data_IF_534575107811
#
_entry.id   IF_534575107811
#
_cell.length_a   1.000
_cell.length_b   1.000
_cell.length_c   1.000
_cell.angle_alpha   90.00
_cell.angle_beta   90.00
_cell.angle_gamma   90.00
#
_symmetry.space_group_name_H-M   'P 1'
#
loop_
_entity.id
_entity.type
_entity.pdbx_description
1 polymer ?
#
# COMPACT_ATOMS: atom_id res chain seq x y z
N UNK A 1 -14.12 -11.06 13.06
CA UNK A 1 -14.06 -11.79 12.02
C UNK A 1 -13.10 -12.83 11.74
N UNK A 2 -13.47 -13.77 10.63
CA UNK A 2 -12.73 -14.81 10.74
C UNK A 2 -11.74 -14.31 9.36
N UNK A 3 -10.68 -14.78 9.49
CA UNK A 3 -9.43 -14.02 8.55
C UNK A 3 -8.88 -15.21 8.22
N UNK A 4 -8.18 -15.06 6.50
CA UNK A 4 -6.42 -15.97 6.25
C UNK A 4 -5.43 -15.34 6.28
N UNK A 5 -4.39 -15.60 6.02
CA UNK A 5 -3.35 -14.69 4.96
C UNK A 5 -3.66 -15.36 3.75
N UNK A 6 -3.46 -14.63 2.38
CA UNK A 6 -2.89 -15.36 1.23
C UNK A 6 -0.94 -14.89 1.18
N UNK A 7 -0.81 -15.91 1.13
CA UNK A 7 1.05 -16.01 0.60
C UNK A 7 1.26 -17.00 -0.11
N UNK A 8 2.72 -16.65 -0.97
CA UNK A 8 3.70 -17.30 -2.05
C UNK A 8 5.30 -17.60 -1.14
N UNK A 9 5.68 -18.41 -2.08
CA UNK A 9 7.39 -18.20 -1.86
C UNK A 9 8.27 -17.28 -2.39
N UNK A 10 7.51 -16.43 -3.59
CA UNK A 10 8.05 -15.00 -4.21
C UNK A 10 7.19 -14.51 -4.72
N UNK A 11 7.94 -13.21 -5.07
CA UNK A 11 7.46 -12.01 -5.70
C UNK A 11 7.02 -12.77 -7.59
N UNK A 12 5.65 -11.97 -7.70
CA UNK A 12 4.89 -12.41 -9.10
C UNK A 12 4.12 -14.53 -9.05
N UNK A 13 4.34 -15.06 -7.69
CA UNK A 13 3.40 -16.18 -7.77
C UNK A 13 2.04 -15.96 -8.11
N UNK A 14 1.34 -14.98 -8.27
CA UNK A 14 0.00 -15.22 -8.35
C UNK A 14 -0.89 -14.24 -6.96
N UNK A 15 -0.28 -14.18 -6.24
CA UNK A 15 -1.04 -13.51 -5.51
C UNK A 15 -2.65 -12.81 -4.99
N UNK A 16 -2.09 -11.53 -5.75
CA UNK A 16 -2.73 -10.70 -6.02
C UNK A 16 -4.40 -11.21 -6.93
N UNK A 17 -3.57 -11.58 -8.11
CA UNK A 17 -4.93 -12.47 -9.12
C UNK A 17 -5.90 -13.35 -8.07
N UNK A 18 -4.79 -14.56 -7.09
CA UNK A 18 -5.80 -15.16 -6.72
C UNK A 18 -6.49 -14.78 -5.19
N UNK A 19 -5.59 -13.65 -4.26
CA UNK A 19 -6.84 -13.22 -3.55
C UNK A 19 -7.74 -11.97 -4.11
N UNK A 20 -7.68 -11.80 -5.09
CA UNK A 20 -9.25 -10.80 -5.28
C UNK A 20 -9.58 -11.70 -5.94
N UNK A 21 -9.62 -12.68 -6.79
CA UNK A 21 -10.11 -13.75 -6.90
C UNK A 21 -10.84 -14.33 -5.85
N UNK A 22 -10.37 -14.96 -4.61
CA UNK A 22 -11.02 -15.84 -3.42
C UNK A 22 -11.84 -14.53 -2.96
N UNK A 23 -11.30 -13.41 -2.55
CA UNK A 23 -12.43 -12.62 -2.41
C UNK A 23 -13.90 -12.14 -3.47
N UNK A 24 -13.64 -12.28 -4.50
CA UNK A 24 -14.76 -12.13 -5.28
C UNK A 24 -15.98 -13.42 -5.45
N UNK A 25 -14.59 -14.61 -5.08
CA UNK A 25 -15.37 -16.38 -5.16
C UNK A 25 -16.62 -15.83 -3.75
N UNK A 26 -15.94 -15.47 -2.83
CA UNK A 26 -16.57 -15.61 -1.23
C UNK A 26 -17.76 -14.63 -1.52
N UNK A 27 -17.15 -13.74 -2.03
CA UNK A 27 -18.63 -12.65 -2.46
C UNK A 27 -20.13 -13.24 -3.04
N UNK A 28 -19.48 -13.87 -4.05
CA UNK A 28 -20.74 -14.63 -4.89
C UNK A 28 -20.96 -15.48 -4.25
N UNK A 29 -20.32 -16.13 -3.33
CA UNK A 29 -21.15 -17.18 -2.02
C UNK A 29 -22.44 -16.64 -1.19
N UNK A 30 -22.33 -15.15 -1.48
CA UNK A 30 -23.21 -14.50 -0.05
C UNK A 30 -22.52 -14.17 0.85
N UNK A 31 -20.83 -14.13 1.37
CA UNK A 31 -19.95 -13.37 2.55
C UNK A 31 -19.71 -12.15 2.46
N UNK A 32 -19.87 -11.42 3.79
CA UNK A 32 -19.03 -9.77 3.32
C UNK A 32 -18.01 -9.87 3.94
N UNK A 33 -17.21 -9.37 2.65
CA UNK A 33 -15.50 -9.53 2.80
C UNK A 33 -14.60 -8.52 2.87
N UNK A 34 -13.77 -8.38 3.97
CA UNK A 34 -12.72 -7.25 4.17
C UNK A 34 -11.23 -8.04 3.67
N UNK A 35 -11.17 -6.85 2.72
CA UNK A 35 -9.83 -7.14 2.18
C UNK A 35 -8.66 -6.37 3.13
N UNK A 36 -7.12 -6.55 3.19
CA UNK A 36 -6.06 -6.45 3.82
C UNK A 36 -4.63 -6.44 2.77
N UNK A 37 -4.21 -5.86 3.27
CA UNK A 37 -2.64 -5.42 2.27
C UNK A 37 -1.73 -5.92 3.09
N UNK A 38 -0.73 -6.67 3.31
CA UNK A 38 0.84 -6.52 4.34
C UNK A 38 1.50 -5.49 2.88
N UNK A 39 2.74 -5.03 4.23
CA UNK A 39 3.32 -3.74 3.28
C UNK A 39 2.51 -2.17 3.21
N UNK A 40 3.94 -1.93 2.34
CA UNK A 40 3.19 0.08 2.19
C UNK A 40 2.60 -0.16 0.86
N UNK A 41 1.77 -0.96 0.43
CA UNK A 41 1.17 -0.83 -1.00
C UNK A 41 -0.45 0.15 -1.05
N UNK A 42 -0.39 0.68 -2.15
CA UNK A 42 -1.49 1.43 -2.42
C UNK A 42 -2.13 1.13 -3.47
N UNK A 43 -1.54 0.12 -4.46
CA UNK A 43 -2.27 -0.39 -5.49
C UNK A 43 -3.08 -1.16 -5.34
N UNK A 44 -2.75 -2.87 -4.71
CA UNK A 44 -3.68 -3.96 -4.34
C UNK A 44 -4.69 -3.51 -3.53
N UNK A 45 -4.48 -2.82 -2.50
CA UNK A 45 -5.70 -2.26 -1.85
C UNK A 45 -6.69 -1.65 -2.65
N UNK A 46 -6.24 -0.83 -3.59
CA UNK A 46 -7.09 -0.29 -4.46
C UNK A 46 -8.05 -1.21 -5.62
N UNK A 47 -7.23 -2.34 -5.21
CA UNK A 47 -8.08 -3.45 -5.97
C UNK A 47 -8.87 -4.39 -5.11
N UNK A 48 -8.86 -4.36 -3.86
CA UNK A 48 -9.57 -5.16 -2.81
C UNK A 48 -10.95 -4.61 -3.13
N UNK A 49 -10.33 -2.79 -2.47
CA UNK A 49 -11.40 -1.71 -2.63
C UNK A 49 -12.68 -1.90 -3.57
N UNK A 50 -12.03 -2.25 -4.66
CA UNK A 50 -13.08 -1.89 -5.58
C UNK A 50 -14.10 -3.13 -6.24
N UNK A 51 -13.51 -4.42 -5.83
CA UNK A 51 -14.65 -5.65 -5.50
C UNK A 51 -15.25 -5.71 -4.50
N UNK A 52 -14.48 -5.31 -2.68
CA UNK A 52 -15.45 -6.03 -1.91
C UNK A 52 -16.32 -4.40 -1.82
N UNK A 53 -16.13 -3.54 -2.31
CA UNK A 53 -16.87 -1.84 -1.98
C UNK A 53 -16.46 -1.48 -0.86
N UNK A 54 -15.64 -2.33 0.04
CA UNK A 54 -14.72 -1.26 1.27
C UNK A 54 -13.98 -0.82 1.04
N UNK A 55 -12.89 0.31 1.98
CA UNK A 55 -11.59 0.36 1.79
C UNK A 55 -10.71 -0.65 2.57
N UNK A 56 -9.89 -1.16 1.60
CA UNK A 56 -8.79 -2.34 2.07
C UNK A 56 -7.87 -1.80 3.25
N UNK A 57 -6.94 -2.26 3.94
CA UNK A 57 -6.47 -1.66 5.00
C UNK A 57 -4.96 -2.12 4.75
N UNK A 58 -3.67 -1.39 4.68
CA UNK A 58 -2.46 -1.66 5.26
C UNK A 58 -2.23 -2.13 6.70
N UNK A 59 -1.52 -3.59 6.51
CA UNK A 59 -0.72 -3.77 8.23
C UNK A 59 0.33 -3.94 7.55
N UNK A 60 0.70 -2.88 8.22
CA UNK A 60 2.70 -2.71 8.06
C UNK A 60 3.39 -2.66 9.31
N UNK A 61 4.11 -4.05 10.03
CA UNK A 61 4.64 -3.92 11.38
C UNK A 61 5.21 -2.72 11.38
N UNK A 62 6.30 -2.50 10.09
CA UNK A 62 7.28 -1.49 9.75
C UNK A 62 6.96 -0.04 10.23
N UNK A 63 5.96 0.17 9.40
CA UNK A 63 5.56 1.43 9.71
C UNK A 63 4.63 2.13 11.07
N UNK A 64 3.75 1.29 11.26
CA UNK A 64 2.91 1.57 12.33
C UNK A 64 3.05 0.74 13.75
N UNK A 65 3.50 -0.15 14.02
CA UNK A 65 4.04 -1.69 14.68
C UNK A 65 2.91 -2.59 14.96
N UNK A 66 3.06 -2.98 15.94
CA UNK A 66 2.15 -4.28 16.48
C UNK A 66 1.11 -3.70 16.40
N UNK A 67 0.94 -3.21 17.98
CA UNK A 67 -0.24 -2.49 18.14
C UNK A 67 -1.19 -1.31 17.02
N UNK A 68 -0.21 -0.68 16.40
CA UNK A 68 -0.47 -0.06 15.05
C UNK A 68 -1.52 -1.26 13.83
N UNK A 69 -1.23 -2.19 13.68
CA UNK A 69 -1.80 -3.28 12.56
C UNK A 69 -2.77 -3.87 13.40
N UNK A 70 -2.94 -4.23 14.57
CA UNK A 70 -3.95 -4.79 15.16
C UNK A 70 -5.28 -3.89 14.94
N UNK A 71 -4.80 -2.01 15.71
CA UNK A 71 -5.86 -1.11 15.51
C UNK A 71 -6.68 -1.22 14.40
N UNK A 72 -5.50 -1.27 12.70
CA UNK A 72 -6.41 -1.09 11.59
C UNK A 72 -7.00 -2.26 10.86
N UNK A 73 -6.48 -3.73 11.56
CA UNK A 73 -7.41 -4.73 11.73
C UNK A 73 -8.43 -5.26 11.86
N UNK A 74 -8.42 -4.16 13.35
CA UNK A 74 -9.73 -4.23 14.23
C UNK A 74 -10.79 -3.22 13.56
N UNK A 75 -10.16 -1.71 12.37
CA UNK A 75 -11.20 -1.29 11.91
C UNK A 75 -12.15 -1.59 10.93
N UNK A 76 -11.52 -2.72 10.31
CA UNK A 76 -11.99 -3.65 9.11
C UNK A 76 -13.38 -4.27 9.40
N UNK A 77 -14.46 -4.38 8.37
CA UNK A 77 -15.69 -4.65 8.50
C UNK A 77 -16.03 -5.85 7.92
N UNK A 78 -16.31 -6.67 8.02
CA UNK A 78 -16.52 -7.99 7.20
C UNK A 78 -17.11 -9.38 8.09
N UNK A 79 -17.63 -10.25 7.60
CA UNK A 79 -17.83 -11.40 8.00
C UNK A 79 -16.27 -12.42 8.12
N UNK A 80 -15.97 -12.13 7.01
CA UNK A 80 -14.53 -12.77 6.31
C UNK A 80 -13.34 -11.51 6.00
N UNK A 81 -12.53 -12.36 6.66
CA UNK A 81 -11.19 -11.22 6.00
C UNK A 81 -10.25 -12.01 5.26
N UNK A 82 -9.83 -11.23 3.92
CA UNK A 82 -8.39 -12.45 2.99
C UNK A 82 -7.64 -10.63 3.46
N UNK A 83 -6.41 -11.41 3.69
CA UNK A 83 -5.21 -10.72 4.55
C UNK A 83 -3.93 -11.02 3.46
N UNK A 84 -3.89 -9.95 2.06
CA UNK A 84 -2.80 -10.24 0.66
C UNK A 84 -1.25 -9.85 1.42
N UNK A 85 -0.40 -10.84 1.22
CA UNK A 85 1.02 -11.10 1.83
C UNK A 85 1.64 -10.21 0.38
N UNK A 86 2.77 -9.40 1.32
CA UNK A 86 3.54 -9.02 0.09
C UNK A 86 4.81 -9.81 -0.34
N UNK A 87 5.78 -9.84 -1.44
CA UNK A 87 6.77 -10.70 -1.59
C UNK A 87 6.98 -11.97 -1.16
N UNK A 88 7.64 -12.65 -0.73
CA UNK A 88 7.50 -14.09 -0.16
C UNK A 88 7.42 -13.96 1.17
N UNK A 89 6.73 -15.54 2.04
CA UNK A 89 6.01 -15.38 3.19
C UNK A 89 6.96 -15.24 4.17
N UNK A 90 8.29 -15.17 4.31
CA UNK A 90 9.40 -14.25 4.98
C UNK A 90 10.50 -13.79 4.65
N UNK A 91 9.97 -12.76 3.18
CA UNK A 91 10.97 -11.81 2.61
C UNK A 91 10.37 -10.30 3.38
N UNK A 92 11.34 -9.98 4.55
CA UNK A 92 11.21 -9.07 5.84
C UNK A 92 12.14 -7.89 5.18
N UNK A 93 12.17 -7.61 6.07
CA UNK A 93 13.02 -5.84 6.39
C UNK A 93 15.09 -6.87 6.03
N UNK A 94 15.18 -6.38 5.28
CA UNK A 94 17.08 -7.18 4.99
C UNK A 94 17.26 -8.86 4.99
N UNK A 95 17.57 -9.58 6.12
CA UNK A 95 17.79 -10.66 5.75
C UNK A 95 17.25 -11.85 6.70
N UNK A 96 16.33 -10.87 7.29
CA UNK A 96 15.36 -11.91 8.52
C UNK A 96 13.88 -11.71 7.69
N UNK A 97 12.87 -12.57 8.90
CA UNK A 97 11.33 -12.76 8.43
C UNK A 97 10.63 -11.11 8.88
N UNK A 98 12.03 -10.53 9.86
CA UNK A 98 11.13 -9.38 10.61
C UNK A 98 9.91 -8.22 9.59
N UNK A 99 9.00 -8.08 9.88
CA UNK A 99 8.18 -7.04 9.12
C UNK A 99 7.64 -8.18 7.68
N UNK A 100 7.85 -8.89 7.55
CA UNK A 100 6.95 -9.96 6.54
C UNK A 100 5.71 -10.19 6.85
N UNK A 101 5.11 -10.45 5.66
CA UNK A 101 3.69 -11.14 5.75
C UNK A 101 3.51 -12.47 6.90
N UNK A 102 4.79 -13.59 7.12
CA UNK A 102 4.87 -14.55 8.26
C UNK A 102 4.98 -13.59 9.57
N UNK A 103 5.59 -12.67 9.49
CA UNK A 103 5.45 -11.48 10.99
C UNK A 103 4.01 -10.80 11.34
N UNK A 104 3.56 -10.95 10.38
CA UNK A 104 2.13 -10.21 10.35
C UNK A 104 0.79 -11.43 10.67
N UNK A 105 1.07 -12.68 10.06
CA UNK A 105 0.23 -13.96 10.45
C UNK A 105 0.31 -14.22 11.82
N UNK A 106 1.72 -14.11 12.45
CA UNK A 106 1.93 -14.24 13.72
C UNK A 106 1.13 -13.40 14.40
N UNK A 107 1.32 -12.25 14.50
CA UNK A 107 1.34 -11.15 15.43
C UNK A 107 -0.53 -10.93 15.58
N UNK A 108 -1.10 -11.83 14.31
CA UNK A 108 -2.24 -11.40 14.18
C UNK A 108 -2.83 -12.86 14.20
N UNK A 109 -2.22 -14.03 14.37
CA UNK A 109 -2.79 -15.16 15.18
C UNK A 109 -3.83 -15.78 13.52
N UNK A 110 -3.11 -15.63 12.43
CA UNK A 110 -3.96 -16.30 11.25
C UNK A 110 -2.96 -17.17 10.65
N UNK A 111 -4.01 -18.34 10.07
CA UNK A 111 -3.11 -19.06 9.26
C UNK A 111 -3.18 -18.69 8.01
N UNK A 112 -2.16 -19.45 7.42
CA UNK A 112 -1.43 -19.17 5.91
C UNK A 112 -2.06 -19.96 4.73
N UNK A 113 -2.57 -19.53 3.74
CA UNK A 113 -3.08 -20.21 2.39
C UNK A 113 -1.38 -20.18 1.68
N UNK A 114 -0.72 -20.90 0.79
CA UNK A 114 0.41 -20.99 0.19
C UNK A 114 -0.58 -20.47 -1.32
N UNK A 115 -0.18 -19.93 -2.61
CA UNK A 115 0.00 -19.90 -3.54
C UNK A 115 0.71 -20.42 -4.26
N UNK A 116 1.47 -21.15 -4.63
CA UNK A 116 2.31 -21.68 -5.28
C UNK A 116 2.53 -21.67 -7.00
N UNK A 117 3.43 -21.54 -7.86
CA UNK A 117 3.19 -21.82 -9.34
C UNK A 117 4.51 -22.17 -9.83
N UNK A 118 4.67 -23.72 -9.75
CA UNK A 118 5.73 -24.59 -10.05
C UNK A 118 5.70 -24.63 -11.31
N UNK A 119 6.81 -24.75 -11.83
CA UNK A 119 7.62 -25.09 -12.84
C UNK A 119 8.50 -26.32 -12.94
N UNK A 120 8.05 -27.34 -13.90
CA UNK A 120 8.82 -28.52 -14.28
C UNK A 120 8.92 -29.26 -12.49
N UNK A 121 8.46 -29.11 -11.67
CA UNK A 121 8.88 -30.02 -10.28
C UNK A 121 7.93 -31.06 -9.87
N UNK A 122 8.51 -32.15 -8.80
CA UNK A 122 7.16 -32.55 -8.47
C UNK A 122 7.98 -32.89 -6.55
N UNK A 123 8.87 -34.25 -6.25
CA UNK A 123 9.12 -34.02 -5.14
C UNK A 123 10.30 -32.80 -4.75
N UNK A 124 10.95 -31.97 -5.27
CA UNK A 124 11.18 -30.97 -5.20
C UNK A 124 10.54 -30.02 -4.44
N UNK A 125 9.35 -29.70 -4.84
CA UNK A 125 8.27 -28.73 -4.62
C UNK A 125 7.80 -29.51 -2.80
N UNK A 126 7.91 -29.98 -2.78
CA UNK A 126 7.54 -30.75 -1.25
C UNK A 126 8.56 -30.43 -0.34
N UNK A 127 10.23 -30.66 -0.76
CA UNK A 127 11.06 -29.66 -0.05
C UNK A 127 11.18 -28.60 0.27
N UNK A 128 10.63 -27.66 -1.18
CA UNK A 128 10.28 -26.34 -0.71
C UNK A 128 8.87 -25.97 0.52
N UNK A 129 7.74 -26.73 0.28
CA UNK A 129 6.89 -26.55 1.08
C UNK A 129 7.42 -26.76 2.79
N UNK A 130 8.23 -28.28 2.62
CA UNK A 130 8.36 -28.90 4.03
C UNK A 130 9.20 -27.44 4.75
N UNK A 131 10.38 -26.92 3.85
CA UNK A 131 11.21 -25.76 3.96
C UNK A 131 10.27 -24.59 4.29
N UNK A 132 9.10 -24.19 3.83
CA UNK A 132 8.34 -22.92 4.10
C UNK A 132 7.92 -23.35 6.05
N UNK A 133 7.00 -24.81 5.45
CA UNK A 133 6.12 -24.98 7.14
C UNK A 133 7.30 -24.93 8.13
N UNK A 134 8.45 -25.23 8.31
CA UNK A 134 9.26 -25.38 9.10
C UNK A 134 10.08 -24.25 9.65
N UNK A 135 10.32 -23.30 8.80
CA UNK A 135 11.27 -22.25 8.95
C UNK A 135 10.91 -21.49 10.20
N UNK A 136 9.45 -20.71 10.54
CA UNK A 136 9.18 -20.44 11.62
C UNK A 136 8.09 -20.99 12.26
N UNK A 137 7.08 -20.83 13.30
CA UNK A 137 6.23 -21.32 13.57
C UNK A 137 5.08 -20.72 12.99
N UNK A 138 4.59 -21.05 12.08
CA UNK A 138 3.46 -20.88 11.38
C UNK A 138 2.81 -21.86 11.24
N UNK A 139 0.97 -21.09 11.30
CA UNK A 139 -0.09 -22.33 10.87
C UNK A 139 -0.19 -22.49 9.47
N UNK A 140 0.40 -23.27 8.48
CA UNK A 140 -0.04 -23.24 7.13
C UNK A 140 -0.88 -24.10 6.92
N UNK A 141 -2.09 -23.53 6.51
CA UNK A 141 -3.49 -24.37 6.27
C UNK A 141 -4.19 -24.81 5.29
N UNK A 142 -3.45 -24.50 4.04
CA UNK A 142 -3.19 -25.53 2.77
C UNK A 142 -2.55 -24.69 1.53
N UNK A 143 -2.52 -25.42 0.16
CA UNK A 143 -1.64 -25.03 -0.69
C UNK A 143 -2.81 -24.59 -1.81
N UNK A 144 -2.93 -23.52 -2.76
CA UNK A 144 -3.54 -23.29 -3.67
C UNK A 144 -2.05 -23.67 -5.17
N UNK A 145 -2.26 -24.05 -6.12
CA UNK A 145 -1.63 -24.28 -7.20
C UNK A 145 -1.88 -23.45 -8.04
N UNK A 146 -0.98 -22.37 -8.49
CA UNK A 146 -1.47 -21.43 -9.60
C UNK A 146 -0.78 -21.32 -10.73
N UNK A 147 -1.41 -21.59 -12.19
CA UNK A 147 -0.96 -21.20 -13.55
C UNK A 147 -0.29 -22.82 -14.00
N UNK A 148 -1.31 -24.09 -13.43
CA UNK A 148 -0.65 -25.09 -13.94
C UNK A 148 -2.02 -25.78 -14.88
N UNK A 149 -1.34 -26.48 -15.78
CA UNK A 149 -2.31 -28.11 -16.30
C UNK A 149 -3.36 -28.77 -15.23
N UNK A 150 -4.32 -29.37 -15.23
CA UNK A 150 -4.97 -30.23 -14.68
C UNK A 150 -4.09 -31.91 -14.29
N UNK A 151 -3.81 -32.03 -15.55
CA UNK A 151 -2.63 -33.07 -15.34
C UNK A 151 -1.87 -32.58 -14.44
N UNK A 152 -0.67 -31.98 -14.26
CA UNK A 152 0.30 -31.61 -13.62
C UNK A 152 -0.37 -31.35 -12.19
N UNK A 153 -1.41 -30.38 -11.90
CA UNK A 153 -2.11 -30.51 -10.61
C UNK A 153 -2.47 -32.32 -10.05
N UNK A 154 -2.77 -32.85 -10.55
CA UNK A 154 -3.36 -34.30 -10.03
C UNK A 154 -1.51 -34.58 -9.36
N UNK A 155 -0.64 -34.58 -10.89
CA UNK A 155 0.91 -35.11 -9.80
C UNK A 155 1.55 -34.35 -8.57
N UNK A 156 0.64 -33.29 -8.51
CA UNK A 156 1.65 -32.44 -7.41
C UNK A 156 0.70 -32.58 -6.46
N UNK A 157 -0.44 -32.58 -6.05
CA UNK A 157 -1.19 -33.32 -5.19
C UNK A 157 -0.58 -34.31 -4.91
N UNK A 158 -0.92 -35.34 -5.44
CA UNK A 158 -0.72 -36.74 -4.78
C UNK A 158 0.68 -36.76 -4.24
N UNK A 159 1.97 -36.16 -4.83
CA UNK A 159 3.23 -35.86 -4.19
C UNK A 159 3.33 -34.97 -3.10
N UNK A 160 2.27 -33.93 -3.03
CA UNK A 160 2.30 -32.85 -1.94
C UNK A 160 1.77 -33.63 -0.49
N UNK A 161 0.78 -34.09 -0.90
CA UNK A 161 -0.08 -34.74 0.41
C UNK A 161 0.53 -35.88 0.88
N UNK A 162 1.32 -36.81 -0.20
CA UNK A 162 2.10 -37.43 0.14
C UNK A 162 3.37 -37.48 1.28
N UNK A 163 3.96 -36.19 0.91
CA UNK A 163 5.56 -36.04 1.76
C UNK A 163 5.23 -34.64 2.15
N UNK A 164 4.09 -33.89 2.64
CA UNK A 164 3.71 -32.99 3.24
C UNK A 164 2.58 -33.06 3.98
N UNK A 165 2.43 -32.63 5.26
CA UNK A 165 1.56 -32.46 6.09
C UNK A 165 0.50 -31.52 5.90
N UNK A 166 0.11 -31.40 4.58
CA UNK A 166 -0.93 -30.32 4.39
C UNK A 166 -1.24 -30.02 3.36
N UNK A 167 -2.71 -30.06 3.10
CA UNK A 167 -3.80 -29.91 2.28
C UNK A 167 -3.54 -29.45 0.57
N UNK A 168 -3.56 -29.88 -0.61
CA UNK A 168 -3.74 -28.91 -1.61
C UNK A 168 -5.25 -28.44 -1.69
N UNK A 169 -5.81 -27.41 -1.68
CA UNK A 169 -7.16 -26.68 -1.92
C UNK A 169 -7.76 -26.60 -3.27
N UNK A 170 -6.73 -26.76 -4.15
CA UNK A 170 -7.37 -26.89 -5.79
C UNK A 170 -6.12 -26.07 -6.40
N UNK A 171 -6.40 -25.49 -7.57
CA UNK A 171 -5.64 -25.31 -8.47
C UNK A 171 -6.04 -23.91 -9.26
N UNK A 172 -5.26 -23.21 -10.05
CA UNK A 172 -5.70 -22.03 -11.06
C UNK A 172 -5.25 -22.50 -12.31
N UNK A 173 -5.80 -22.80 -13.21
CA UNK A 173 -5.11 -23.45 -14.71
C UNK A 173 -4.66 -22.12 -15.30
N UNK A 174 -3.84 -22.30 -16.03
CA UNK A 174 -3.19 -21.01 -16.87
C UNK A 174 -4.17 -20.66 -17.72
N UNK A 175 -4.31 -19.24 -17.57
CA UNK A 175 -5.10 -18.74 -18.58
C UNK A 175 -4.60 -17.46 -19.14
N UNK A 176 -4.52 -16.94 -19.92
CA UNK A 176 -4.13 -15.81 -20.83
C UNK A 176 -4.87 -14.58 -19.97
N UNK A 177 -5.93 -14.40 -20.29
CA UNK A 177 -6.96 -13.74 -19.78
C UNK A 177 -6.87 -13.03 -18.15
N UNK A 178 -6.28 -13.67 -16.82
CA UNK A 178 -5.91 -13.56 -16.01
C UNK A 178 -4.89 -12.25 -15.57
N UNK A 179 -3.78 -12.07 -17.03
CA UNK A 179 -2.76 -11.36 -16.74
C UNK A 179 -3.33 -9.70 -16.27
N UNK A 180 -2.95 -9.33 -15.13
CA UNK A 180 -2.74 -7.69 -14.51
C UNK A 180 -2.05 -6.84 -14.96
N UNK A 181 -1.54 -5.91 -16.29
CA UNK A 181 -0.55 -5.06 -16.61
C UNK A 181 0.31 -4.75 -15.69
N UNK A 182 1.30 -4.81 -15.89
CA UNK A 182 2.36 -4.07 -14.81
C UNK A 182 3.23 -2.56 -15.55
N UNK A 183 3.12 -1.30 -14.74
CA UNK A 183 3.91 -0.61 -15.06
C UNK A 183 5.07 -0.17 -14.52
N UNK A 184 6.31 0.67 -14.60
CA UNK A 184 7.04 0.52 -14.17
C UNK A 184 7.83 0.36 -12.48
N UNK A 185 6.31 0.91 -11.76
CA UNK A 185 6.49 1.03 -10.32
C UNK A 185 5.89 -0.52 -9.86
N UNK A 186 5.03 -1.25 -10.98
CA UNK A 186 4.02 -2.20 -10.27
C UNK A 186 2.94 -2.31 -11.37
N UNK A 187 1.80 -2.82 -10.47
CA UNK A 187 0.85 -2.71 -11.19
C UNK A 187 0.36 -1.98 -11.37
N UNK A 188 -0.66 -1.70 -12.72
CA UNK A 188 -1.54 -0.20 -13.27
C UNK A 188 -2.61 -0.12 -12.07
N UNK A 189 -2.90 1.07 -12.21
CA UNK A 189 -3.91 1.05 -11.17
C UNK A 189 -5.46 0.43 -11.63
N UNK A 190 -6.41 0.27 -10.28
CA UNK A 190 -7.82 -0.35 -10.74
C UNK A 190 -8.31 0.36 -11.58
N UNK A 191 -8.04 1.72 -11.55
CA UNK A 191 -9.03 2.87 -11.94
C UNK A 191 -8.79 2.90 -13.47
N UNK A 192 -7.42 2.67 -14.02
CA UNK A 192 -7.19 2.39 -15.37
C UNK A 192 -7.13 1.32 -16.41
N UNK A 193 -7.60 0.34 -15.45
CA UNK A 193 -7.79 -1.31 -16.38
C UNK A 193 -9.21 -1.53 -16.40
N UNK A 194 -9.45 -1.15 -17.94
CA UNK A 194 -10.57 -1.49 -18.59
C UNK A 194 -11.69 -2.34 -18.20
N UNK A 195 -10.87 -3.88 -18.48
CA UNK A 195 -11.61 -4.86 -18.39
C UNK A 195 -11.03 -5.41 -16.83
N UNK A 196 -10.49 -5.12 -15.80
CA UNK A 196 -10.17 -5.18 -14.53
C UNK A 196 -11.54 -6.50 -13.62
N UNK A 197 -12.90 -5.83 -14.08
CA UNK A 197 -14.13 -6.59 -13.31
C UNK A 197 -13.85 -8.07 -14.26
N UNK A 198 -13.84 -7.73 -15.47
CA UNK A 198 -13.97 -9.30 -16.39
C UNK A 198 -13.01 -10.25 -16.24
N UNK A 199 -11.75 -9.87 -15.74
CA UNK A 199 -10.76 -10.54 -15.14
C UNK A 199 -10.82 -11.29 -13.87
N UNK A 200 -11.42 -10.25 -13.40
CA UNK A 200 -11.74 -10.59 -11.31
C UNK A 200 -12.98 -11.62 -11.94
N UNK A 201 -13.79 -11.72 -12.65
CA UNK A 201 -14.88 -12.34 -12.74
C UNK A 201 -14.71 -14.34 -13.29
N UNK A 202 -14.00 -13.97 -14.32
CA UNK A 202 -12.94 -15.21 -14.89
C UNK A 202 -12.16 -15.27 -13.37
N UNK A 203 -11.51 -14.73 -12.88
CA UNK A 203 -10.31 -15.62 -11.78
C UNK A 203 -11.74 -16.09 -10.76
N UNK A 204 -12.57 -15.76 -10.52
CA UNK A 204 -13.22 -15.73 -9.63
C UNK A 204 -14.39 -17.17 -9.55
N UNK A 205 -14.58 -17.74 -11.18
CA UNK A 205 -14.78 -18.80 -11.97
C UNK A 205 -14.18 -20.12 -11.53
N UNK A 206 -12.71 -19.47 -12.15
CA UNK A 206 -11.64 -20.57 -11.51
C UNK A 206 -11.52 -21.16 -10.40
N UNK A 207 -11.80 -20.36 -9.17
CA UNK A 207 -11.21 -20.77 -8.00
C UNK A 207 -12.86 -21.05 -7.53
N UNK A 208 -13.81 -20.91 -7.94
CA UNK A 208 -15.73 -21.28 -7.83
C UNK A 208 -15.36 -23.02 -8.24
N UNK A 209 -14.86 -22.71 -9.45
CA UNK A 209 -14.67 -24.70 -10.14
C UNK A 209 -13.64 -25.61 -10.03
N UNK A 210 -12.42 -24.79 -9.48
CA UNK A 210 -11.02 -25.60 -9.08
C UNK A 210 -10.52 -25.83 -7.96
N UNK A 211 -11.10 -24.91 -6.71
CA UNK A 211 -10.70 -24.59 -5.33
C UNK A 211 -11.67 -25.12 -4.58
N UNK A 212 -11.62 -26.15 -3.40
CA UNK A 212 -12.38 -26.82 -2.36
C UNK A 212 -12.50 -25.50 -1.49
N UNK A 213 -13.78 -24.61 -1.87
CA UNK A 213 -14.46 -23.11 -1.19
C UNK A 213 -14.67 -24.19 0.38
N UNK A 214 -15.17 -25.45 0.78
CA UNK A 214 -15.52 -25.62 2.06
C UNK A 214 -14.74 -25.77 3.15
N UNK A 215 -13.53 -26.72 2.34
CA UNK A 215 -12.34 -27.13 3.06
C UNK A 215 -11.60 -25.52 3.04
N UNK A 216 -11.63 -24.39 2.14
CA UNK A 216 -10.83 -23.21 2.73
C UNK A 216 -11.39 -22.49 3.82
N UNK A 217 -12.84 -22.77 3.61
CA UNK A 217 -13.37 -21.64 4.66
C UNK A 217 -13.21 -22.49 6.37
N UNK A 218 -12.90 -23.90 6.31
CA UNK A 218 -12.13 -24.37 7.52
C UNK A 218 -11.14 -23.96 8.01
N UNK A 219 -10.22 -23.09 6.99
CA UNK A 219 -8.69 -22.55 7.30
C UNK A 219 -9.22 -21.13 7.98
N UNK A 220 -10.13 -20.02 8.03
CA UNK A 220 -10.51 -19.07 8.56
C UNK A 220 -10.50 -19.05 10.07
N UNK A 221 -10.02 -17.94 10.32
CA UNK A 221 -9.61 -18.57 11.89
C UNK A 221 -10.18 -17.03 12.17
N UNK A 222 -10.79 -17.29 13.61
CA UNK A 222 -11.52 -16.17 14.45
C UNK A 222 -10.40 -15.61 15.07
N UNK A 223 -10.11 -14.07 14.96
CA UNK A 223 -9.25 -13.58 15.49
C UNK A 223 -9.53 -13.08 17.09
N UNK A 224 -8.45 -12.63 17.89
CA UNK A 224 -9.12 -11.88 19.32
C UNK A 224 -9.29 -10.91 18.84
N UNK A 225 -9.95 -10.18 19.85
CA UNK A 225 -10.64 -8.64 19.60
C UNK A 225 -9.25 -7.64 20.33
N UNK A 226 -8.90 -7.26 19.06
CA UNK A 226 -7.70 -5.95 19.53
C UNK A 226 -8.20 -4.72 19.68
N UNK A 227 -7.63 -4.03 20.89
CA UNK A 227 -8.16 -2.59 21.35
C UNK A 227 -7.66 -1.87 20.13
N UNK A 228 -8.49 -0.77 20.14
CA UNK A 228 -8.05 0.53 19.16
C UNK A 228 -7.25 1.70 19.92
N UNK A 229 -6.54 2.53 20.34
CA UNK A 229 -5.76 3.18 21.01
C UNK A 229 -5.42 4.54 20.23
N UNK A 230 -5.42 4.14 18.95
CA UNK A 230 -5.27 5.75 17.71
C UNK A 230 -6.38 6.32 17.76
N UNK A 231 -7.20 6.68 18.69
CA UNK A 231 -8.34 8.37 18.50
C UNK A 231 -7.96 9.00 18.76
N UNK A 232 -8.39 10.22 18.04
CA UNK A 232 -8.24 11.49 17.74
C UNK A 232 -9.16 12.16 18.23
N UNK A 233 -9.10 13.26 19.13
CA UNK A 233 -10.51 14.25 19.36
C UNK A 233 -10.86 15.22 18.37
N UNK A 234 -12.43 15.28 17.86
CA UNK A 234 -12.50 16.15 16.70
C UNK A 234 -12.45 17.82 17.18
N UNK A 235 -11.84 18.25 15.85
CA UNK A 235 -11.06 19.70 16.39
C UNK A 235 -12.02 20.92 15.00
N UNK A 236 -13.43 20.03 14.69
CA UNK A 236 -13.72 21.03 13.94
C UNK A 236 -12.91 21.52 12.89
N UNK A 237 -11.94 20.54 11.96
CA UNK A 237 -11.04 21.43 11.17
C UNK A 237 -11.68 20.71 9.47
N UNK A 238 -11.88 21.42 8.69
CA UNK A 238 -11.72 21.50 7.20
C UNK A 238 -10.52 20.83 6.38
N UNK A 239 -10.58 19.66 6.03
CA UNK A 239 -9.44 18.91 5.70
C UNK A 239 -9.35 18.76 4.16
N UNK A 240 -9.17 19.33 2.94
CA UNK A 240 -8.97 19.35 1.76
C UNK A 240 -7.95 18.21 1.69
N UNK A 241 -8.46 16.78 0.73
CA UNK A 241 -7.70 15.99 0.73
C UNK A 241 -7.70 15.70 -1.56
N UNK A 242 -6.43 16.01 -1.89
CA UNK A 242 -6.64 16.10 -3.11
C UNK A 242 -6.23 14.35 -3.71
N UNK A 243 -7.53 13.75 -4.64
CA UNK A 243 -7.67 12.27 -4.55
C UNK A 243 -8.30 12.64 -6.08
N UNK A 244 -7.59 11.99 -7.36
CA UNK A 244 -7.68 11.07 -8.43
C UNK A 244 -6.65 10.86 -8.72
N UNK A 245 -7.03 10.14 -10.14
CA UNK A 245 -5.68 8.88 -10.90
C UNK A 245 -5.15 9.70 -11.14
N UNK A 246 -3.97 10.90 -10.67
CA UNK A 246 -2.66 11.41 -10.48
C UNK A 246 -2.53 11.35 -8.54
N UNK A 247 -3.46 11.44 -7.78
CA UNK A 247 -3.26 11.18 -6.48
C UNK A 247 -4.19 10.52 -5.89
N UNK A 248 -3.78 9.29 -5.47
CA UNK A 248 -4.10 8.29 -5.08
C UNK A 248 -3.67 7.65 -3.62
N UNK A 249 -2.27 7.75 -3.44
CA UNK A 249 -1.92 6.79 -2.90
C UNK A 249 -1.92 7.37 -1.20
N UNK A 250 -2.97 7.01 -0.45
CA UNK A 250 -3.59 6.95 0.74
C UNK A 250 -3.12 5.60 1.58
N UNK A 251 -2.83 5.96 2.74
CA UNK A 251 -3.14 5.02 3.93
C UNK A 251 -4.47 4.88 4.47
N UNK A 252 -5.14 4.23 4.11
CA UNK A 252 -6.89 4.25 4.66
C UNK A 252 -7.09 4.85 6.52
N UNK A 253 -5.71 4.20 7.06
CA UNK A 253 -5.57 5.10 8.48
C UNK A 253 -5.06 6.29 8.24
N UNK A 254 -4.71 6.94 7.80
CA UNK A 254 -4.24 8.33 7.65
C UNK A 254 -5.66 8.95 7.51
N UNK A 255 -6.35 8.84 6.58
CA UNK A 255 -7.52 9.31 6.15
C UNK A 255 -8.70 9.38 7.24
N UNK A 256 -8.44 8.23 8.40
CA UNK A 256 -9.38 7.97 9.07
C UNK A 256 -9.37 8.65 10.53
N UNK A 257 -7.71 9.17 10.42
CA UNK A 257 -7.26 10.32 11.54
C UNK A 257 -7.76 11.33 11.37
N UNK A 258 -7.76 11.43 9.70
CA UNK A 258 -8.17 13.40 9.45
C UNK A 258 -9.85 12.89 9.45
N UNK A 259 -10.97 12.13 9.53
CA UNK A 259 -11.98 12.38 9.49
C UNK A 259 -12.86 12.25 10.96
N UNK A 260 -11.22 11.75 11.70
CA UNK A 260 -12.04 12.18 13.04
C UNK A 260 -11.65 13.30 13.47
N UNK A 261 -10.88 13.64 13.22
CA UNK A 261 -10.34 15.53 13.35
C UNK A 261 -11.28 16.70 12.76
N UNK A 262 -11.63 16.14 11.78
CA UNK A 262 -13.17 17.28 11.29
C UNK A 262 -13.65 17.04 9.85
N UNK A 263 -14.14 17.84 9.13
CA UNK A 263 -14.96 17.44 7.96
C UNK A 263 -13.57 16.89 6.49
N UNK A 264 -13.56 16.09 5.99
CA UNK A 264 -12.52 15.94 5.10
C UNK A 264 -13.13 16.14 3.89
N UNK A 265 -13.01 17.01 2.72
CA UNK A 265 -13.55 17.54 1.52
C UNK A 265 -12.04 16.88 0.49
N UNK A 266 -12.48 15.90 -0.36
CA UNK A 266 -11.70 15.38 -1.67
C UNK A 266 -11.97 16.40 -2.90
N UNK A 267 -10.95 16.76 -3.32
CA UNK A 267 -10.77 17.29 -4.59
C UNK A 267 -9.72 17.04 -5.53
N UNK A 268 -10.26 16.70 -6.85
CA UNK A 268 -9.78 16.64 -8.10
C UNK A 268 -8.43 17.86 -8.53
N UNK A 269 -7.62 17.37 -8.25
CA UNK A 269 -6.45 18.94 -9.22
C UNK A 269 -6.43 18.40 -10.55
N UNK A 270 -6.84 17.54 -11.31
CA UNK A 270 -7.09 17.05 -12.44
C UNK A 270 -8.17 17.95 -13.34
N UNK A 271 -9.61 17.83 -12.36
CA UNK A 271 -10.87 18.37 -12.85
C UNK A 271 -11.66 19.42 -12.21
N UNK A 272 -11.29 19.43 -11.03
CA UNK A 272 -11.48 20.63 -10.02
C UNK A 272 -10.83 22.05 -10.60
N UNK A 273 -11.83 23.37 -10.52
CA UNK A 273 -11.30 24.46 -10.88
C UNK A 273 -10.41 24.95 -9.96
N UNK A 274 -10.48 25.34 -8.44
CA UNK A 274 -10.24 25.55 -7.38
C UNK A 274 -10.72 24.58 -6.07
N UNK A 275 -9.59 24.59 -5.27
CA UNK A 275 -9.60 24.56 -3.51
C UNK A 275 -10.90 24.40 -2.95
N UNK A 276 -11.54 23.84 -2.23
CA UNK A 276 -12.43 23.82 -1.31
C UNK A 276 -12.61 25.34 -0.59
N UNK A 277 -13.85 25.59 -0.43
CA UNK A 277 -13.48 27.32 0.50
C UNK A 277 -13.13 26.76 1.67
N UNK A 278 -12.75 27.76 2.81
CA UNK A 278 -12.76 27.41 4.45
C UNK A 278 -11.88 26.61 4.49
N UNK A 279 -10.99 25.78 3.75
CA UNK A 279 -10.25 25.09 4.79
C UNK A 279 -9.17 25.40 5.30
N UNK A 280 -8.15 24.45 6.44
CA UNK A 280 -7.75 24.92 7.26
C UNK A 280 -5.89 24.31 6.84
N UNK A 281 -6.66 22.99 6.50
CA UNK A 281 -5.55 21.91 6.30
C UNK A 281 -5.48 20.91 4.54
N UNK A 282 -4.71 21.12 4.00
CA UNK A 282 -4.28 20.53 2.70
C UNK A 282 -3.04 19.39 3.14
N UNK A 283 -3.80 18.27 2.33
CA UNK A 283 -3.23 16.75 1.96
C UNK A 283 -2.99 16.46 0.84
N UNK A 284 -1.86 16.71 -0.15
CA UNK A 284 -1.68 16.02 -1.35
C UNK A 284 -0.84 14.90 -0.88
N UNK A 285 -1.56 13.67 -1.14
CA UNK A 285 -0.92 12.30 -1.26
C UNK A 285 0.10 11.92 -2.67
N UNK A 286 0.61 10.70 -2.45
CA UNK A 286 1.37 10.12 -3.68
C UNK A 286 0.42 9.95 -4.87
N UNK A 287 0.62 9.33 -6.17
CA UNK A 287 0.49 9.29 -7.22
C UNK A 287 1.50 9.07 -8.13
N UNK A 288 0.92 9.51 -9.06
CA UNK A 288 1.56 9.77 -10.73
C UNK A 288 1.26 10.89 -11.63
N UNK A 289 2.09 11.67 -10.83
CA UNK A 289 1.73 13.42 -11.21
C UNK A 289 2.28 13.53 -12.91
N UNK A 290 3.42 12.40 -13.18
CA UNK A 290 3.99 12.91 -14.29
C UNK A 290 3.33 12.15 -15.24
N UNK A 291 2.57 11.04 -15.47
CA UNK A 291 1.63 10.59 -16.24
C UNK A 291 0.82 11.37 -16.62
N UNK A 292 -0.07 12.49 -16.01
CA UNK A 292 -1.09 13.09 -16.10
C UNK A 292 -0.60 14.48 -16.33
N UNK A 293 0.60 15.14 -16.55
CA UNK A 293 1.40 16.23 -16.58
C UNK A 293 0.70 17.14 -17.75
N UNK A 294 0.15 17.10 -18.72
CA UNK A 294 -0.36 17.37 -19.91
C UNK A 294 -1.99 18.02 -18.60
N UNK A 295 -2.53 17.19 -18.97
CA UNK A 295 -3.87 17.36 -17.62
C UNK A 295 -3.89 18.95 -16.44
N UNK A 296 -2.85 18.43 -15.74
CA UNK A 296 -2.18 19.18 -14.83
C UNK A 296 -2.26 20.57 -15.08
N UNK A 297 -1.15 20.71 -15.90
CA UNK A 297 -0.37 21.74 -16.89
C UNK A 297 -1.52 22.39 -17.47
N UNK A 298 -2.23 22.16 -17.87
CA UNK A 298 -3.68 22.98 -18.32
C UNK A 298 -4.95 23.78 -17.62
N UNK A 299 -5.00 23.18 -16.44
CA UNK A 299 -5.97 23.32 -15.28
C UNK A 299 -5.41 24.71 -14.17
N UNK A 300 -4.52 25.22 -15.32
CA UNK A 300 -4.32 26.76 -14.57
C UNK A 300 -5.12 27.07 -13.00
N UNK A 301 -5.99 27.15 -13.77
CA UNK A 301 -6.59 27.55 -12.48
C UNK A 301 -7.04 26.90 -11.24
N UNK A 302 -6.94 25.23 -11.02
CA UNK A 302 -6.22 24.99 -9.68
C UNK A 302 -4.92 25.17 -9.43
N UNK A 303 -4.07 25.12 -10.42
CA UNK A 303 -2.28 25.52 -9.83
C UNK A 303 -2.50 27.07 -9.07
N UNK A 304 -2.91 28.16 -9.23
CA UNK A 304 -3.21 29.07 -9.00
C UNK A 304 -3.89 29.32 -7.49
N UNK A 305 -4.72 28.86 -7.79
CA UNK A 305 -5.88 28.42 -6.34
C UNK A 305 -4.84 27.50 -5.14
N UNK A 306 -4.52 27.04 -5.35
CA UNK A 306 -3.44 26.04 -4.33
C UNK A 306 -2.43 27.20 -4.32
N UNK A 307 -1.96 27.50 -5.21
CA UNK A 307 -0.48 28.47 -4.97
C UNK A 307 -1.13 29.80 -3.76
N UNK A 308 -1.93 30.65 -4.41
CA UNK A 308 -3.01 31.30 -3.70
C UNK A 308 -3.13 30.87 -2.26
N UNK A 309 -3.17 29.73 -1.45
CA UNK A 309 -3.80 29.45 -0.27
C UNK A 309 -2.47 29.26 0.40
N UNK A 310 -1.75 28.70 -0.04
CA UNK A 310 0.05 28.34 0.48
C UNK A 310 0.71 29.51 0.91
N UNK A 311 0.65 30.83 -0.08
CA UNK A 311 0.78 32.12 0.01
C UNK A 311 0.56 32.63 1.29
N UNK A 312 -0.74 32.52 1.46
CA UNK A 312 -1.69 32.96 2.64
C UNK A 312 -1.06 32.22 3.60
N UNK A 313 -0.65 31.25 3.88
CA UNK A 313 0.08 30.32 4.62
C UNK A 313 -1.43 29.30 5.23
N UNK A 314 -1.74 29.02 4.16
CA UNK A 314 -2.76 27.40 4.24
C UNK A 314 -1.82 26.39 4.81
N UNK A 315 -2.11 25.69 6.08
CA UNK A 315 -1.18 24.36 6.28
C UNK A 315 -1.18 23.53 5.19
N UNK A 316 0.06 22.60 5.05
CA UNK A 316 0.13 22.08 3.59
C UNK A 316 1.03 20.73 4.23
N UNK A 317 0.61 19.33 4.17
CA UNK A 317 1.65 18.44 3.99
C UNK A 317 1.31 17.92 2.40
N UNK A 318 2.66 17.06 1.71
CA UNK A 318 2.51 16.55 0.36
C UNK A 318 4.02 15.34 0.58
N UNK A 319 3.05 14.83 -0.11
CA UNK A 319 3.86 13.32 -0.31
C UNK A 319 4.12 12.50 -1.67
N UNK A 320 5.48 12.40 -1.58
CA UNK A 320 6.27 11.79 -3.46
C UNK A 320 5.93 12.35 -4.35
N UNK A 321 4.41 12.72 -5.25
CA UNK A 321 3.86 12.66 -6.36
C UNK A 321 3.23 14.35 -5.82
N UNK A 322 3.07 14.50 -4.93
CA UNK A 322 2.54 15.69 -3.60
C UNK A 322 3.95 16.46 -4.15
N UNK A 323 5.02 16.38 -3.27
CA UNK A 323 5.68 16.84 -3.25
C UNK A 323 5.88 17.60 -5.22
N UNK A 324 6.12 16.33 -5.55
CA UNK A 324 6.42 16.92 -7.73
C UNK A 324 5.37 17.90 -7.92
N UNK A 325 4.39 17.80 -7.54
CA UNK A 325 3.58 18.60 -7.41
C UNK A 325 2.92 20.63 -6.94
N UNK A 326 4.07 20.41 -6.32
CA UNK A 326 4.12 21.61 -5.73
C UNK A 326 5.28 22.43 -5.92
N UNK A 327 6.18 21.74 -7.19
CA UNK A 327 7.05 22.21 -7.60
C UNK A 327 7.07 23.31 -9.24
N UNK A 328 7.81 24.26 -9.06
CA UNK A 328 7.56 24.64 -10.55
C UNK A 328 7.05 23.73 -11.72
N UNK A 329 7.51 22.55 -11.73
CA UNK A 329 7.46 22.01 -13.42
C UNK A 329 7.77 20.49 -12.79
N UNK A 330 7.19 19.44 -13.41
CA UNK A 330 7.33 18.24 -13.64
C UNK A 330 8.27 17.56 -14.76
N UNK A 331 9.40 17.16 -14.70
CA UNK A 331 9.59 16.86 -16.05
C UNK A 331 10.33 15.31 -16.17
N UNK A 332 9.17 14.57 -17.29
CA UNK A 332 8.69 13.21 -17.38
C UNK A 332 10.30 12.51 -18.12
N UNK A 333 10.29 11.03 -18.23
CA UNK A 333 11.38 10.19 -18.92
C UNK A 333 11.77 10.49 -20.28
N UNK A 334 10.73 11.00 -21.06
CA UNK A 334 10.35 11.29 -22.21
C UNK A 334 11.01 12.65 -22.73
N UNK A 335 11.43 13.58 -21.62
CA UNK A 335 11.64 14.93 -21.92
C UNK A 335 10.53 15.96 -21.42
N UNK A 336 9.36 15.28 -21.65
CA UNK A 336 8.13 16.28 -21.67
C UNK A 336 7.76 17.35 -20.63
N UNK A 337 7.71 17.98 -19.95
CA UNK A 337 7.89 19.33 -19.23
C UNK A 337 6.54 20.01 -19.30
N UNK A 338 6.18 19.67 -17.92
CA UNK A 338 5.03 20.57 -17.60
C UNK A 338 4.58 21.54 -16.45
N UNK A 339 3.88 22.60 -16.82
CA UNK A 339 4.50 23.18 -15.04
C UNK A 339 3.40 22.91 -14.26
N UNK A 340 3.55 23.06 -12.78
CA UNK A 340 2.71 22.59 -11.62
C UNK A 340 2.68 23.63 -10.85
N UNK A 341 2.18 23.75 -9.51
CA UNK A 341 1.47 25.05 -8.80
C UNK A 341 2.41 25.82 -8.82
N UNK A 342 4.18 25.75 -8.32
CA UNK A 342 5.18 26.55 -8.96
C UNK A 342 5.18 27.61 -7.10
N UNK A 343 5.03 26.62 -5.97
CA UNK A 343 4.96 26.61 -4.73
C UNK A 343 6.12 26.82 -3.98
N UNK A 344 7.12 25.73 -4.30
CA UNK A 344 8.40 25.39 -4.19
C UNK A 344 9.27 25.92 -5.32
N UNK A 345 10.18 26.39 -5.68
CA UNK A 345 11.41 26.72 -6.45
C UNK A 345 11.87 25.75 -7.16
N UNK A 346 12.13 25.49 -8.12
CA UNK A 346 12.87 23.80 -8.97
C UNK A 346 12.07 23.47 -9.30
N UNK A 347 12.21 22.06 -10.29
CA UNK A 347 12.10 21.58 -10.63
C UNK A 347 12.09 19.80 -10.25
N UNK A 348 10.94 19.10 -10.57
CA UNK A 348 11.27 17.57 -10.22
C UNK A 348 11.59 16.83 -11.36
N UNK A 349 12.05 16.01 -11.56
CA UNK A 349 12.85 15.33 -12.80
C UNK A 349 12.70 13.52 -12.45
N UNK A 350 12.02 13.02 -13.86
CA UNK A 350 11.86 11.60 -13.45
C UNK A 350 13.44 10.33 -13.86
N UNK A 351 13.31 9.74 -13.32
CA UNK A 351 14.43 8.64 -13.32
C UNK A 351 14.18 7.55 -13.84
N UNK A 352 15.61 7.14 -14.73
CA UNK A 352 15.18 5.45 -14.66
C UNK A 352 15.47 4.41 -14.05
N UNK A 353 15.76 5.23 -12.96
CA UNK A 353 16.06 4.16 -11.45
C UNK A 353 15.20 4.72 -10.23
N UNK A 354 15.11 3.79 -9.46
CA UNK A 354 14.42 4.12 -8.26
C UNK A 354 15.66 4.94 -7.38
N UNK A 355 14.92 5.73 -6.75
CA UNK A 355 15.91 6.34 -5.57
C UNK A 355 15.78 6.28 -4.20
N UNK A 356 16.21 6.32 -3.24
CA UNK A 356 16.27 5.96 -1.56
C UNK A 356 15.07 4.83 -1.53
N UNK A 357 14.74 3.63 -2.06
CA UNK A 357 13.97 2.73 -1.97
C UNK A 357 14.05 2.59 -0.52
N UNK A 358 12.67 1.84 -0.06
CA UNK A 358 12.47 1.21 0.65
C UNK A 358 12.06 1.51 2.08
N UNK A 359 12.14 0.79 3.48
CA UNK A 359 11.90 1.38 4.67
C UNK A 359 12.74 2.06 5.01
N UNK A 360 12.54 3.46 5.61
CA UNK A 360 13.55 4.25 6.60
C UNK A 360 13.03 4.90 8.02
N UNK A 361 13.24 5.58 8.67
CA UNK A 361 13.04 6.52 10.00
C UNK A 361 13.47 7.94 9.25
N UNK A 362 12.43 8.78 9.25
CA UNK A 362 12.38 10.02 9.08
C UNK A 362 12.89 10.58 10.80
N UNK A 363 13.62 11.61 10.80
CA UNK A 363 13.55 12.37 11.97
C UNK A 363 13.89 13.95 11.84
N UNK A 364 13.14 14.39 12.51
CA UNK A 364 13.06 16.23 12.84
C UNK A 364 14.16 16.29 13.02
N UNK A 365 15.79 16.94 12.46
CA UNK A 365 16.88 16.93 12.42
C UNK A 365 17.10 19.10 12.65
N UNK A 366 15.96 19.77 12.02
CA UNK A 366 16.23 21.16 12.08
C UNK A 366 15.38 21.58 12.83
N UNK A 367 15.41 22.84 13.79
CA UNK A 367 14.78 23.62 14.40
C UNK A 367 13.84 23.84 13.49
N UNK A 368 11.96 24.06 13.57
CA UNK A 368 11.05 24.87 12.59
C UNK A 368 10.03 24.98 13.23
N UNK A 369 8.82 25.98 13.17
CA UNK A 369 7.88 25.79 13.35
C UNK A 369 7.07 25.31 13.74
N UNK A 370 7.16 23.80 12.96
CA UNK A 370 5.75 22.88 12.59
C UNK A 370 6.11 21.44 13.50
N UNK A 371 7.55 21.24 13.41
CA UNK A 371 7.70 19.89 14.29
C UNK A 371 8.54 20.07 15.24
N UNK A 372 8.18 19.91 16.61
CA UNK A 372 9.54 19.35 16.90
C UNK A 372 10.56 18.88 17.12
N UNK A 373 12.18 19.46 17.06
CA UNK A 373 13.10 18.56 16.70
C UNK A 373 13.84 17.48 17.53
N UNK A 374 14.00 16.20 16.87
CA UNK A 374 14.24 14.57 17.44
C UNK A 374 12.52 14.05 17.41
N UNK A 375 11.76 14.59 16.90
CA UNK A 375 10.62 13.90 16.74
C UNK A 375 10.64 13.07 15.51
N UNK A 376 10.45 11.68 15.40
CA UNK A 376 10.65 10.41 14.64
C UNK A 376 9.53 9.90 13.82
N UNK A 377 9.21 9.45 12.81
CA UNK A 377 8.20 8.72 12.24
C UNK A 377 8.95 7.26 11.14
N UNK A 378 8.85 6.09 11.46
CA UNK A 378 9.29 5.16 10.28
C UNK A 378 8.44 5.72 8.96
N UNK A 379 8.79 5.58 7.94
CA UNK A 379 8.68 5.79 6.61
C UNK A 379 9.11 4.82 5.29
N UNK A 380 8.78 5.11 4.18
CA UNK A 380 8.73 4.18 3.14
C UNK A 380 9.05 5.39 2.07
N UNK A 381 10.19 5.21 1.12
CA UNK A 381 10.00 5.60 -0.02
C UNK A 381 10.03 4.78 -1.02
N UNK A 382 9.25 5.17 -2.28
CA UNK A 382 9.37 4.07 -3.76
C UNK A 382 9.13 5.61 -4.86
N UNK A 383 9.87 5.81 -5.15
CA UNK A 383 9.86 6.90 -6.39
C UNK A 383 11.25 6.87 -7.32
N UNK A 384 11.05 6.97 -8.67
CA UNK A 384 11.93 7.20 -9.93
C UNK A 384 12.09 8.75 -9.93
N UNK A 385 12.03 9.80 -9.12
CA UNK A 385 11.88 10.92 -9.17
C UNK A 385 13.52 11.82 -8.22
N UNK A 386 13.89 12.85 -8.86
CA UNK A 386 14.06 13.65 -7.86
C UNK A 386 13.95 15.07 -8.43
N UNK A 387 13.94 16.08 -7.06
CA UNK A 387 13.84 17.58 -7.08
C UNK A 387 15.11 17.92 -6.48
N UNK A 388 15.36 19.34 -7.93
CA UNK A 388 16.27 20.04 -7.11
C UNK A 388 15.42 21.55 -6.80
N UNK A 389 15.73 21.86 -5.34
CA UNK A 389 14.70 22.84 -5.06
C UNK A 389 15.85 23.83 -4.28
N UNK A 390 15.56 25.05 -4.13
CA UNK A 390 16.30 25.95 -3.06
C UNK A 390 15.66 25.79 -1.46
N UNK A 391 15.30 25.31 -1.77
CA UNK A 391 14.28 25.46 0.17
C UNK A 391 14.54 24.43 1.11
N UNK A 392 14.97 25.29 1.98
CA UNK A 392 15.27 24.54 3.26
C UNK A 392 15.08 22.80 3.62
N UNK A 393 15.38 21.92 3.94
CA UNK A 393 15.38 20.46 4.13
C UNK A 393 15.17 20.38 5.68
N UNK A 394 14.32 19.89 6.48
CA UNK A 394 14.18 19.65 8.20
C UNK A 394 14.02 18.01 8.44
N UNK A 395 13.88 17.16 7.12
CA UNK A 395 14.24 16.04 7.84
C UNK A 395 15.53 15.50 7.76
N UNK A 396 15.90 14.28 8.80
CA UNK A 396 16.84 13.09 7.84
C UNK A 396 16.57 12.36 8.15
N UNK A 397 16.42 11.34 6.86
CA UNK A 397 15.75 10.17 6.38
C UNK A 397 17.02 9.34 6.80
N UNK A 398 17.11 8.01 7.69
CA UNK A 398 17.95 7.12 8.07
C UNK A 398 17.33 5.71 8.11
N UNK A 399 18.32 5.38 6.95
CA UNK A 399 17.81 3.61 6.66
C UNK A 399 19.28 3.12 6.93
N UNK A 400 18.86 1.72 7.57
CA UNK A 400 19.44 0.70 8.11
C UNK A 400 19.80 -0.13 7.56
N UNK A 401 20.87 -0.71 6.59
CA UNK A 401 21.09 -1.60 5.82
C UNK A 401 21.23 -2.80 6.29
N UNK A 402 21.57 -4.39 5.96
CA UNK A 402 20.92 -5.50 6.26
C UNK A 402 22.77 -5.97 7.13
N UNK A 403 23.75 -5.48 6.70
CA UNK A 403 25.24 -5.45 7.08
C UNK A 403 25.32 -4.30 8.11
N UNK A 404 24.65 -3.69 8.57
CA UNK A 404 24.49 -2.32 9.58
C UNK A 404 24.76 -1.27 9.31
N UNK A 405 25.34 -1.10 8.08
CA UNK A 405 25.63 0.32 7.43
C UNK A 405 24.28 0.89 7.68
N UNK A 406 24.73 2.36 7.73
CA UNK A 406 23.52 3.16 7.94
C UNK A 406 23.38 4.25 6.33
N UNK A 407 22.99 4.38 5.83
CA UNK A 407 22.53 5.41 4.55
C UNK A 407 21.75 6.36 5.12
N UNK A 408 22.11 8.24 4.63
CA UNK A 408 21.14 8.74 5.31
C UNK A 408 20.72 10.31 3.69
N UNK A 409 19.82 10.85 3.76
CA UNK A 409 19.68 11.55 3.57
C UNK A 409 18.71 12.56 4.13
N UNK A 410 18.62 13.72 3.55
CA UNK A 410 18.16 15.00 3.74
C UNK A 410 16.90 14.75 3.23
N UNK A 411 15.80 15.27 3.19
CA UNK A 411 14.18 15.19 2.66
C UNK A 411 13.34 16.63 3.32
N UNK A 412 12.14 16.37 3.60
CA UNK A 412 10.75 17.12 4.25
C UNK A 412 11.45 18.70 4.07
N UNK A 413 10.72 19.18 2.61
CA UNK A 413 11.16 20.60 2.29
C UNK A 413 10.00 21.85 3.14
N UNK A 414 10.78 22.57 3.75
CA UNK A 414 9.73 23.38 4.55
C UNK A 414 9.68 24.94 3.69
N UNK A 415 8.64 25.67 3.75
CA UNK A 415 7.94 27.13 3.45
C UNK A 415 6.76 27.35 3.50
N UNK A 416 6.91 28.57 4.35
CA UNK A 416 6.07 28.95 5.64
C UNK A 416 5.13 27.88 6.55
N UNK A 417 3.92 27.42 5.92
CA UNK A 417 3.12 26.15 6.82
C UNK A 417 2.96 25.21 6.11
N UNK A 418 4.21 24.43 4.75
CA UNK A 418 4.00 24.08 3.64
C UNK A 418 5.36 22.93 4.20
N UNK A 419 5.16 21.26 4.51
CA UNK A 419 6.38 20.83 4.17
C UNK A 419 5.67 19.61 3.23
N UNK A 420 6.84 19.17 1.92
CA UNK A 420 6.77 18.14 1.21
C UNK A 420 7.70 17.49 1.48
N UNK A 421 7.59 16.14 1.30
CA UNK A 421 8.34 14.89 1.25
C UNK A 421 8.53 14.12 0.57
N UNK A 422 9.42 13.01 0.02
CA UNK A 422 9.28 11.39 -0.74
C UNK A 422 8.51 11.11 0.28
N UNK A 423 8.64 11.06 1.47
CA UNK A 423 8.72 9.77 2.35
C UNK A 423 7.47 9.86 2.81
N UNK A 424 6.78 8.23 2.36
CA UNK A 424 5.83 8.42 2.81
C UNK A 424 5.17 8.16 4.48
N UNK A 425 4.14 8.23 4.89
CA UNK A 425 4.58 7.89 6.62
C UNK A 425 2.93 7.13 6.67
N UNK A 426 2.44 6.43 7.75
CA UNK A 426 1.74 6.04 8.04
C UNK A 426 1.91 6.53 9.63
N UNK A 427 0.49 7.32 10.15
CA UNK A 427 0.03 8.46 11.56
C UNK A 427 0.16 7.23 12.69
N UNK A 428 -0.85 6.36 11.95
CA UNK A 428 -0.51 5.41 13.34
C UNK A 428 0.75 4.79 13.52
N UNK A 429 2.24 5.05 12.74
CA UNK A 429 3.17 5.22 13.48
C UNK A 429 4.01 5.82 14.86
N UNK A 430 3.37 7.27 14.59
CA UNK A 430 3.03 7.61 15.47
C UNK A 430 2.37 9.47 14.99
N UNK A 431 1.82 9.03 16.15
CA UNK A 431 0.39 10.23 16.01
C UNK A 431 0.84 11.88 16.42
N UNK A 432 1.61 11.79 16.98
CA UNK A 432 2.40 13.55 17.10
C UNK A 432 2.73 14.01 16.00
N UNK A 433 3.91 12.96 14.78
CA UNK A 433 3.86 13.87 13.84
C UNK A 433 2.63 14.75 12.88
N UNK A 434 1.28 13.92 13.32
CA UNK A 434 -0.06 14.38 12.81
C UNK A 434 -0.17 15.83 13.50
N UNK A 435 -0.48 15.54 14.65
CA UNK A 435 -0.85 16.16 15.64
C UNK A 435 -0.08 17.72 15.49
N UNK A 436 1.33 17.40 15.62
CA UNK A 436 2.27 18.73 14.85
C UNK A 436 2.07 19.79 13.70
N UNK A 437 1.78 18.82 12.61
CA UNK A 437 1.12 18.89 11.15
C UNK A 437 -0.34 20.20 11.27
N UNK A 438 -0.78 19.81 12.71
CA UNK A 438 -2.50 20.29 12.01
C UNK A 438 -2.12 21.25 13.42
N UNK A 439 -0.83 21.60 14.49
CA UNK A 439 -1.05 22.48 15.63
C UNK A 439 -1.64 24.12 15.38
N UNK A 440 -2.36 24.37 15.99
CA UNK A 440 -2.51 26.19 15.72
C UNK A 440 -1.49 26.91 16.03
#
# INVERSE_FOLDING_TARGET
MKSIVISSNSSGGGKTTISVGIMKALMKKGFDVQGYKVGPDYIDPAFHSKITGKPSRNLDIYLMEEEGIKASYSRGKGELGVVEGVMGLYDGKGIDSKYSTAHVAKTLELPVVLVLSPKAQSATLCAEINGLMNFEEIQIGGIILNNISESYYNLLKAAIEYNCNVKVLGYIPKDERLKIGSRHLGLIQSSEIEDLEEKIDICSEHILKNVDIDELLKIFKETPVYEDNFHLQNEDLKIAVAYDKAFSFYYRENIELLEELGEVIYFSPLNDKKLPKDIEFLYIGGGYPEVFIEELSKNKSMLKSIKEELDKGLKCYAECGGLMYLTEAIENNEGLKGDTVGYFKGTSKMTKRLQNFGYAQLEVCKENEIFPKGLTINCHEFHKSIVELDEKTIFKINKTMYNGETKNWHCGYIKGNTIAAYAHVNFLGNTEFLKALLKK
#
